data_IF_156828393653
#
_entry.id   IF_156828393653
#
_cell.length_a   1.000
_cell.length_b   1.000
_cell.length_c   1.000
_cell.angle_alpha   90.00
_cell.angle_beta   90.00
_cell.angle_gamma   90.00
#
_symmetry.space_group_name_H-M   'P 1'
#
loop_
_entity.id
_entity.type
_entity.pdbx_description
1 polymer ?
#
# COMPACT_ATOMS: atom_id res chain seq x y z
N UNK A 1 -21.14 -2.27 -6.83
CA UNK A 1 -21.50 -1.47 -6.57
C UNK A 1 -23.35 -1.29 -6.18
N UNK A 2 -23.92 -1.16 -4.80
CA UNK A 2 -25.30 -1.59 -4.71
C UNK A 2 -25.75 -0.13 -5.48
N UNK A 3 -27.31 -0.43 -5.45
CA UNK A 3 -27.54 1.27 -6.29
C UNK A 3 -28.51 1.55 -4.80
N UNK A 4 -28.52 2.85 -4.61
CA UNK A 4 -29.57 3.96 -3.29
C UNK A 4 -30.85 3.22 -3.90
N UNK A 5 -31.71 3.08 -2.60
CA UNK A 5 -32.99 2.96 -2.33
C UNK A 5 -34.19 3.77 -2.94
N UNK A 6 -33.28 5.01 -2.62
CA UNK A 6 -33.89 6.43 -2.39
C UNK A 6 -34.13 6.93 -3.80
N UNK A 7 -32.88 6.97 -4.32
CA UNK A 7 -32.75 8.09 -5.88
C UNK A 7 -32.29 7.04 -6.96
N UNK A 8 -31.80 5.78 -6.40
CA UNK A 8 -31.38 4.88 -7.35
C UNK A 8 -29.75 5.49 -8.22
N UNK A 9 -29.34 6.07 -7.73
CA UNK A 9 -27.90 6.52 -8.43
C UNK A 9 -26.89 5.24 -7.77
N UNK A 10 -25.77 5.35 -8.32
CA UNK A 10 -24.74 4.67 -7.62
C UNK A 10 -24.38 4.58 -6.68
N UNK A 11 -24.53 4.02 -5.41
CA UNK A 11 -23.80 4.29 -4.04
C UNK A 11 -22.51 3.13 -4.09
N UNK A 12 -21.30 3.89 -3.66
CA UNK A 12 -20.41 3.42 -3.01
C UNK A 12 -19.83 2.80 -1.79
N UNK A 13 -19.74 1.53 -1.54
CA UNK A 13 -18.98 0.66 -0.38
C UNK A 13 -17.72 1.81 0.15
N UNK A 14 -17.67 2.32 1.65
CA UNK A 14 -16.90 3.12 2.28
C UNK A 14 -16.06 2.14 3.12
N UNK A 15 -17.14 1.54 3.81
CA UNK A 15 -16.60 0.09 5.01
C UNK A 15 -17.22 -1.30 4.91
N UNK A 16 -16.72 -2.03 5.23
CA UNK A 16 -16.99 -3.48 5.43
C UNK A 16 -16.61 -4.59 6.32
N UNK A 17 -17.44 -4.93 7.15
CA UNK A 17 -17.29 -5.73 8.44
C UNK A 17 -17.78 -7.19 7.64
N UNK A 18 -17.09 -7.81 8.29
CA UNK A 18 -17.57 -9.87 8.51
C UNK A 18 -18.43 -10.11 9.41
N UNK A 19 -19.58 -10.35 9.14
CA UNK A 19 -20.49 -11.40 10.75
C UNK A 19 -20.07 -12.43 10.61
N UNK A 20 -19.83 -13.04 9.68
CA UNK A 20 -19.88 -14.48 9.47
C UNK A 20 -18.69 -14.94 8.36
N UNK A 21 -18.50 -16.26 8.08
CA UNK A 21 -17.38 -16.74 7.55
C UNK A 21 -17.96 -16.74 5.93
N UNK A 22 -19.14 -16.13 5.46
CA UNK A 22 -20.03 -16.05 4.68
C UNK A 22 -20.45 -15.34 4.06
N UNK A 23 -21.24 -14.22 5.27
CA UNK A 23 -21.71 -12.93 5.36
C UNK A 23 -20.95 -12.03 5.46
N UNK A 24 -20.81 -10.72 4.65
CA UNK A 24 -20.40 -9.53 4.84
C UNK A 24 -21.41 -8.66 4.90
N UNK A 25 -20.90 -7.54 6.12
CA UNK A 25 -22.04 -6.45 5.48
C UNK A 25 -21.20 -5.44 5.11
N UNK A 26 -21.57 -4.57 4.37
CA UNK A 26 -21.07 -3.71 4.12
C UNK A 26 -22.10 -1.88 4.10
N UNK A 27 -20.86 -1.35 4.68
CA UNK A 27 -21.67 0.30 5.08
C UNK A 27 -21.51 1.00 3.21
N UNK A 28 -22.84 1.34 2.29
CA UNK A 28 -22.60 2.25 1.32
C UNK A 28 -23.19 3.47 1.21
N UNK A 29 -22.42 4.44 0.54
CA UNK A 29 -22.95 5.75 0.88
C UNK A 29 -22.83 5.93 -1.15
N UNK A 30 -24.40 7.04 -1.12
CA UNK A 30 -24.73 7.64 -2.38
C UNK A 30 -23.74 8.28 -2.93
N UNK A 31 -23.46 8.52 -4.35
CA UNK A 31 -22.76 9.24 -4.70
C UNK A 31 -23.19 10.25 -4.93
N UNK A 32 -24.72 10.68 -5.30
CA UNK A 32 -25.01 11.77 -5.31
C UNK A 32 -25.32 12.70 -4.18
N UNK A 33 -24.87 14.08 -4.10
CA UNK A 33 -24.18 15.07 -3.37
C UNK A 33 -25.71 15.32 -2.45
N UNK A 34 -26.64 15.29 -3.23
CA UNK A 34 -27.68 15.91 -2.84
C UNK A 34 -28.62 14.60 -2.21
N UNK A 35 -28.31 13.88 -2.24
CA UNK A 35 -28.97 12.75 -1.58
C UNK A 35 -28.17 12.12 -0.42
N UNK A 36 -26.72 11.74 -0.32
CA UNK A 36 -26.01 11.76 0.98
C UNK A 36 -26.12 10.22 1.59
N UNK A 37 -27.64 9.24 1.14
CA UNK A 37 -28.11 8.25 2.08
C UNK A 37 -26.88 7.28 2.03
N UNK A 38 -26.72 6.79 3.40
CA UNK A 38 -25.92 6.15 3.82
C UNK A 38 -26.42 5.15 4.22
N UNK A 39 -26.06 3.98 3.79
CA UNK A 39 -26.82 2.39 4.65
C UNK A 39 -26.25 1.29 4.29
N UNK A 40 -26.78 0.00 4.79
CA UNK A 40 -26.30 -0.96 5.09
C UNK A 40 -26.78 -1.75 4.24
N UNK A 41 -25.71 -2.97 3.73
CA UNK A 41 -26.18 -3.81 3.02
C UNK A 41 -25.61 -5.32 3.59
N UNK A 42 -26.14 -6.28 3.24
CA UNK A 42 -25.51 -7.58 3.75
C UNK A 42 -24.96 -8.37 2.12
N UNK A 43 -24.09 -8.88 2.37
CA UNK A 43 -23.99 -10.00 0.96
C UNK A 43 -23.26 -10.97 1.16
N UNK A 44 -23.96 -12.40 0.88
CA UNK A 44 -24.04 -13.75 1.73
C UNK A 44 -23.42 -14.19 0.44
N UNK A 45 -22.48 -14.81 0.45
CA UNK A 45 -22.04 -15.90 -0.34
C UNK A 45 -22.96 -17.06 -0.50
N UNK A 46 -23.44 -17.60 -1.41
CA UNK A 46 -24.63 -18.33 -1.79
C UNK A 46 -23.99 -20.13 -2.32
N UNK A 47 -23.45 -19.51 -3.36
CA UNK A 47 -22.93 -20.97 -3.82
C UNK A 47 -21.46 -20.48 -4.87
N UNK A 48 -20.47 -21.50 -5.03
CA UNK A 48 -19.87 -21.49 -6.47
C UNK A 48 -20.23 -21.32 -7.52
N UNK A 49 -20.29 -20.85 -8.75
CA UNK A 49 -20.61 -21.39 -10.14
C UNK A 49 -19.67 -22.12 -10.62
N UNK A 50 -18.29 -22.18 -10.00
CA UNK A 50 -17.10 -23.27 -10.60
C UNK A 50 -16.33 -23.14 -9.71
N UNK A 51 -15.52 -24.16 -8.81
CA UNK A 51 -14.12 -23.80 -7.94
C UNK A 51 -12.84 -24.42 -9.12
N UNK A 52 -11.95 -23.57 -8.55
CA UNK A 52 -10.35 -24.20 -9.20
C UNK A 52 -9.93 -25.21 -9.31
N UNK A 53 -9.54 -25.89 -10.23
CA UNK A 53 -8.97 -27.10 -10.10
C UNK A 53 -7.71 -27.22 -9.32
N UNK A 54 -6.75 -27.93 -9.70
CA UNK A 54 -5.52 -28.02 -8.73
C UNK A 54 -4.45 -27.10 -9.21
N UNK A 55 -4.44 -26.04 -8.40
CA UNK A 55 -3.54 -24.90 -8.50
C UNK A 55 -2.14 -25.11 -8.31
N UNK A 56 -1.46 -25.43 -9.23
CA UNK A 56 -0.12 -25.02 -9.68
C UNK A 56 0.46 -24.02 -9.31
N UNK A 57 0.89 -23.22 -8.30
CA UNK A 57 1.40 -22.17 -7.53
C UNK A 57 2.34 -22.06 -8.71
N UNK A 58 2.84 -20.78 -10.18
CA UNK A 58 3.24 -20.48 -10.68
C UNK A 58 4.88 -19.75 -9.87
N UNK A 59 6.36 -20.32 -10.57
CA UNK A 59 7.40 -19.73 -9.89
C UNK A 59 7.25 -18.36 -9.62
N UNK A 60 8.18 -17.63 -8.80
CA UNK A 60 8.02 -16.22 -8.83
C UNK A 60 8.69 -15.74 -10.11
N UNK A 61 8.26 -14.38 -10.86
CA UNK A 61 8.79 -14.26 -11.49
C UNK A 61 10.21 -13.72 -11.29
N UNK A 62 11.38 -13.90 -12.02
CA UNK A 62 13.11 -13.60 -11.61
C UNK A 62 12.72 -12.15 -11.56
N UNK A 63 12.40 -10.85 -10.52
CA UNK A 63 13.25 -9.69 -9.99
C UNK A 63 14.72 -9.40 -10.46
N UNK A 64 15.12 -10.22 -10.58
CA UNK A 64 16.93 -10.21 -11.03
C UNK A 64 17.37 -9.87 -12.87
N UNK A 65 16.31 -9.28 -13.75
CA UNK A 65 16.57 -8.45 -14.97
C UNK A 65 15.26 -7.66 -15.36
N UNK A 66 15.12 -7.12 -13.95
CA UNK A 66 14.58 -5.80 -13.74
C UNK A 66 16.34 -4.78 -14.08
N UNK A 67 16.68 -3.93 -14.93
CA UNK A 67 16.98 -2.90 -15.32
C UNK A 67 16.53 -1.52 -14.20
N UNK A 68 17.25 -2.32 -12.72
CA UNK A 68 17.67 -1.00 -11.95
C UNK A 68 19.11 -0.38 -12.08
N UNK A 69 18.38 0.91 -13.43
CA UNK A 69 19.36 2.11 -14.03
C UNK A 69 19.23 2.64 -12.36
N UNK A 70 20.11 2.16 -11.21
CA UNK A 70 20.55 3.19 -9.99
C UNK A 70 21.10 4.46 -11.31
N UNK A 71 20.91 5.40 -10.76
CA UNK A 71 21.45 6.79 -10.99
C UNK A 71 22.77 6.95 -10.65
N UNK A 72 23.88 5.64 -10.45
CA UNK A 72 25.19 5.58 -10.35
C UNK A 72 26.14 5.93 -12.03
N UNK A 73 25.36 5.92 -12.62
CA UNK A 73 26.12 5.99 -13.94
C UNK A 73 27.15 7.75 -13.76
N UNK A 74 26.00 8.72 -12.87
CA UNK A 74 26.48 10.18 -13.24
C UNK A 74 27.85 9.85 -12.10
N UNK A 75 27.24 9.24 -10.88
CA UNK A 75 28.57 9.50 -9.50
C UNK A 75 29.64 8.44 -10.30
N UNK A 76 29.81 7.65 -11.14
CA UNK A 76 30.79 6.98 -11.49
C UNK A 76 31.85 7.87 -12.46
N UNK A 77 30.98 8.81 -13.45
CA UNK A 77 31.42 9.22 -13.87
C UNK A 77 32.27 10.36 -13.44
N UNK A 78 31.34 11.57 -12.32
CA UNK A 78 32.15 12.43 -11.50
C UNK A 78 33.50 12.01 -11.05
N UNK A 79 33.41 10.90 -10.61
CA UNK A 79 34.73 10.18 -9.90
C UNK A 79 35.49 10.09 -10.31
N UNK A 80 35.58 9.51 -12.17
CA UNK A 80 36.59 9.19 -12.94
C UNK A 80 37.25 10.66 -13.61
N UNK A 81 36.55 11.68 -13.62
CA UNK A 81 36.49 12.78 -14.25
C UNK A 81 37.38 13.84 -13.36
N UNK A 82 37.07 13.71 -11.99
CA UNK A 82 37.64 15.15 -11.01
C UNK A 82 39.36 14.18 -10.53
N UNK A 83 39.64 13.07 -11.14
CA UNK A 83 41.08 12.41 -10.70
C UNK A 83 42.26 12.96 -11.50
N UNK A 84 41.86 14.30 -12.46
CA UNK A 84 43.21 14.10 -13.61
C UNK A 84 43.68 15.72 -13.41
N UNK A 85 42.84 16.42 -12.04
CA UNK A 85 43.33 17.65 -12.07
C UNK A 85 44.12 17.67 -10.90
N UNK A 86 45.27 17.81 -10.53
CA UNK A 86 46.14 17.56 -9.14
C UNK A 86 45.91 18.60 -8.23
N UNK A 87 45.86 18.27 -6.92
CA UNK A 87 46.31 19.28 -5.52
C UNK A 87 45.38 19.92 -4.84
N UNK A 88 44.08 19.28 -4.44
CA UNK A 88 43.68 19.33 -3.24
C UNK A 88 43.41 18.11 -2.15
N UNK A 89 44.11 17.84 -1.01
CA UNK A 89 43.45 16.99 -0.43
C UNK A 89 42.64 17.16 0.41
N UNK A 90 41.24 16.68 0.15
CA UNK A 90 39.99 16.78 0.67
C UNK A 90 40.10 15.50 1.92
N UNK A 91 40.65 15.50 3.30
CA UNK A 91 39.93 14.58 4.56
C UNK A 91 38.59 14.82 4.20
N UNK A 92 38.46 13.52 3.39
CA UNK A 92 36.81 13.34 4.44
C UNK A 92 36.76 12.61 5.47
N UNK A 93 36.46 13.30 6.14
CA UNK A 93 36.44 12.70 8.11
C UNK A 93 35.62 11.51 8.16
N UNK A 94 35.99 10.38 8.16
CA UNK A 94 35.06 9.42 8.73
C UNK A 94 34.72 9.63 9.71
N UNK A 95 33.57 10.27 10.43
CA UNK A 95 33.09 10.53 11.55
C UNK A 95 31.62 10.07 11.80
N UNK A 96 31.34 9.05 12.46
CA UNK A 96 29.35 8.58 12.57
C UNK A 96 29.39 9.05 13.62
N UNK A 97 28.93 10.60 13.75
CA UNK A 97 28.04 11.01 15.28
C UNK A 97 27.49 12.09 14.91
N UNK A 98 25.97 12.08 14.55
CA UNK A 98 25.50 13.47 14.67
C UNK A 98 24.15 12.35 14.98
N UNK A 99 24.32 12.64 16.63
CA UNK A 99 23.11 12.33 17.76
C UNK A 99 22.44 13.27 17.48
N UNK A 100 21.12 13.23 17.21
CA UNK A 100 20.03 13.88 17.29
C UNK A 100 19.20 13.07 18.05
N UNK A 101 19.10 12.91 19.29
CA UNK A 101 18.30 12.68 20.45
C UNK A 101 16.66 13.13 19.83
N UNK A 102 15.92 12.34 19.40
CA UNK A 102 14.45 12.50 19.80
C UNK A 102 14.04 11.43 19.79
N UNK A 103 13.40 11.68 21.57
CA UNK A 103 12.63 10.50 21.84
C UNK A 103 11.85 9.33 21.81
N UNK A 104 12.57 7.82 21.97
CA UNK A 104 11.15 7.06 21.72
C UNK A 104 10.06 7.63 23.08
N UNK A 105 8.80 6.76 22.83
CA UNK A 105 8.14 6.05 23.39
C UNK A 105 8.10 4.82 22.98
N UNK A 106 8.24 3.71 23.49
CA UNK A 106 7.70 2.59 23.30
C UNK A 106 6.37 2.24 23.16
N UNK A 107 6.03 1.80 22.39
CA UNK A 107 4.73 0.75 22.47
C UNK A 107 4.86 -0.41 21.84
N UNK A 108 4.94 -0.94 22.19
CA UNK A 108 4.54 -2.78 22.72
C UNK A 108 3.46 -3.17 22.39
N UNK A 109 3.01 -3.92 20.83
CA UNK A 109 1.79 -4.89 20.92
C UNK A 109 0.15 -3.78 21.14
N UNK A 110 -0.55 -4.70 20.24
CA UNK A 110 -1.34 -5.64 20.02
C UNK A 110 -1.57 -6.00 18.57
N UNK A 111 -1.99 -7.05 18.01
CA UNK A 111 -2.50 -7.74 16.78
C UNK A 111 -4.32 -7.52 16.95
N UNK A 112 -4.59 -6.84 16.16
CA UNK A 112 -6.09 -6.60 15.40
C UNK A 112 -6.53 -5.32 15.81
N UNK A 113 -7.56 -4.73 14.68
CA UNK A 113 -8.42 -3.90 14.77
C UNK A 113 -7.53 -2.71 13.45
N UNK A 114 -8.53 -2.61 12.41
CA UNK A 114 -8.97 -1.58 12.31
C UNK A 114 -7.72 -0.42 10.93
N UNK A 115 -7.97 -0.51 9.94
CA UNK A 115 -7.52 0.05 9.11
C UNK A 115 -8.90 0.78 8.68
N UNK A 116 -9.10 2.17 9.16
CA UNK A 116 -9.65 3.10 8.35
C UNK A 116 -9.06 4.20 7.76
N UNK A 117 -9.15 4.24 6.77
CA UNK A 117 -8.85 5.40 5.70
C UNK A 117 -9.66 6.36 5.50
N UNK A 118 -8.77 7.92 5.58
CA UNK A 118 -9.24 8.93 5.53
C UNK A 118 -9.72 9.17 4.13
#
# INVERSE_FOLDING_TARGET
MMRCPICRCTAHTRSSREISAETKERYNQCTNINCGHTFITMETFIRSIMTPGVINKVPPHSTAQGNQRSISNYIIWLKNNLRTRGFFSVKISSSPQISVAILSPLILRDSNEDFVIY
#
